data_IF_765448778715
#
_entry.id   IF_765448778715
#
_cell.length_a   1.000
_cell.length_b   1.000
_cell.length_c   1.000
_cell.angle_alpha   90.00
_cell.angle_beta   90.00
_cell.angle_gamma   90.00
#
_symmetry.space_group_name_H-M   'P 1'
#
loop_
_entity.id
_entity.type
_entity.pdbx_description
1 polymer ?
#
# COMPACT_ATOMS: atom_id res chain seq x y z
N UNK A 1 -11.08 -10.88 2.36
CA UNK A 1 -10.22 -10.09 1.72
C UNK A 1 -10.68 -10.34 0.24
N UNK A 2 -10.42 -9.48 -0.93
CA UNK A 2 -10.59 -9.70 -2.34
C UNK A 2 -9.53 -9.72 -2.83
N UNK A 3 -8.41 -10.21 -3.43
CA UNK A 3 -7.05 -10.19 -4.20
C UNK A 3 -6.82 -9.99 -5.68
N UNK A 4 -6.12 -9.13 -6.50
CA UNK A 4 -5.87 -9.76 -7.83
C UNK A 4 -4.69 -10.07 -8.11
N UNK A 5 -3.85 -9.58 -7.76
CA UNK A 5 -2.43 -10.51 -8.35
C UNK A 5 -1.32 -10.53 -7.31
N UNK A 6 -0.51 -11.46 -7.07
CA UNK A 6 0.32 -11.40 -6.24
C UNK A 6 1.87 -11.15 -7.11
N UNK A 7 2.71 -10.28 -7.04
CA UNK A 7 4.52 -9.83 -7.46
C UNK A 7 4.80 -10.28 -6.61
N UNK A 8 5.94 -11.53 -6.81
CA UNK A 8 6.98 -11.98 -5.57
C UNK A 8 8.07 -11.10 -5.87
N UNK A 9 8.32 -10.65 -6.78
CA UNK A 9 9.94 -9.70 -7.34
C UNK A 9 9.67 -8.65 -7.61
N UNK A 10 8.62 -7.42 -7.18
CA UNK A 10 8.95 -6.43 -7.71
C UNK A 10 10.02 -5.37 -7.36
N UNK A 11 10.26 -4.01 -8.21
CA UNK A 11 11.52 -3.06 -7.73
C UNK A 11 10.48 -2.03 -8.09
N UNK A 12 9.38 -1.49 -8.33
CA UNK A 12 8.80 -0.31 -8.33
C UNK A 12 7.78 0.30 -7.83
N UNK A 13 7.56 -0.52 -6.46
CA UNK A 13 6.54 -0.21 -5.25
C UNK A 13 7.18 0.52 -4.47
N UNK A 14 8.64 0.11 -3.81
CA UNK A 14 9.13 -0.08 -2.66
C UNK A 14 10.66 0.30 -2.67
N UNK A 15 11.64 0.74 -2.27
CA UNK A 15 13.05 0.41 -2.17
C UNK A 15 13.21 -0.70 -1.99
N UNK A 16 14.39 -1.38 -3.17
CA UNK A 16 14.70 -3.04 -3.41
C UNK A 16 13.89 -3.76 -3.82
N UNK A 17 14.06 -4.76 -3.50
CA UNK A 17 13.23 -5.94 -3.93
C UNK A 17 12.01 -6.11 -2.93
N UNK A 18 10.64 -5.86 -3.18
CA UNK A 18 9.70 -6.61 -2.94
C UNK A 18 8.81 -7.59 -3.23
N UNK A 19 7.63 -7.90 -2.26
CA UNK A 19 6.65 -8.62 -2.49
C UNK A 19 5.33 -7.39 -2.46
N UNK A 20 4.43 -7.75 -3.61
CA UNK A 20 3.42 -6.93 -3.44
C UNK A 20 2.19 -7.68 -3.85
N UNK A 21 1.20 -7.53 -2.63
CA UNK A 21 -0.17 -7.98 -2.91
C UNK A 21 -1.03 -6.80 -3.59
N UNK A 22 -1.65 -7.07 -4.86
CA UNK A 22 -2.84 -6.34 -5.66
C UNK A 22 -3.70 -6.80 -4.49
N UNK A 23 -4.69 -5.74 -3.84
CA UNK A 23 -5.97 -6.22 -3.64
C UNK A 23 -7.38 -5.74 -4.58
N UNK A 24 -8.06 -6.43 -4.63
CA UNK A 24 -9.46 -5.77 -5.65
C UNK A 24 -10.47 -5.26 -5.06
N UNK A 25 -10.89 -4.17 -5.43
CA UNK A 25 -11.82 -3.28 -4.85
C UNK A 25 -11.54 -1.89 -3.86
N UNK A 26 -12.79 -1.13 -4.42
CA UNK A 26 -12.51 0.58 -3.71
C UNK A 26 -13.85 0.90 -3.93
N UNK A 27 -14.20 1.52 -2.96
CA UNK A 27 -15.46 2.01 -2.38
C UNK A 27 -15.23 3.41 -3.10
N UNK A 28 -16.72 3.82 -3.62
CA UNK A 28 -16.99 4.89 -3.97
C UNK A 28 -16.82 6.00 -3.15
N UNK A 29 -16.11 6.83 -3.87
CA UNK A 29 -15.84 8.51 -3.40
C UNK A 29 -14.33 8.86 -2.38
N UNK A 30 -13.60 8.35 -2.99
CA UNK A 30 -11.78 8.64 -2.71
C UNK A 30 -11.57 9.79 -3.56
N UNK A 31 -12.45 10.08 -4.55
CA UNK A 31 -12.40 11.72 -5.59
C UNK A 31 -13.68 12.25 -5.41
N UNK A 32 -13.74 13.33 -5.88
CA UNK A 32 -14.74 14.45 -6.22
C UNK A 32 -16.11 13.75 -7.31
N UNK A 33 -15.15 12.75 -8.30
CA UNK A 33 -16.02 12.29 -9.45
C UNK A 33 -15.89 10.50 -8.64
N UNK A 34 -15.90 9.92 -7.98
CA UNK A 34 -15.72 8.79 -7.88
C UNK A 34 -14.76 7.78 -7.55
N UNK A 35 -14.79 6.99 -8.40
CA UNK A 35 -13.28 6.28 -8.79
C UNK A 35 -11.96 7.02 -8.97
N UNK A 36 -11.08 6.99 -8.72
CA UNK A 36 -9.78 7.37 -9.64
C UNK A 36 -9.92 7.73 -11.06
N UNK A 37 -9.99 9.00 -11.77
CA UNK A 37 -9.95 9.31 -13.14
C UNK A 37 -8.70 8.72 -13.20
N UNK A 38 -8.38 8.04 -14.81
CA UNK A 38 -7.31 7.70 -15.25
C UNK A 38 -6.54 6.49 -14.22
N UNK A 39 -7.19 6.16 -13.25
CA UNK A 39 -6.32 5.05 -12.63
C UNK A 39 -5.57 3.81 -13.36
N UNK A 40 -5.20 3.42 -12.93
CA UNK A 40 -3.47 2.29 -13.70
C UNK A 40 -4.32 1.02 -13.75
N UNK A 41 -5.40 1.07 -12.83
CA UNK A 41 -5.78 -0.64 -12.81
C UNK A 41 -6.94 -0.68 -12.39
N UNK A 42 -7.84 -0.11 -13.42
CA UNK A 42 -9.25 0.11 -14.06
C UNK A 42 -10.24 -1.44 -13.16
N UNK A 43 -9.41 -2.25 -13.45
CA UNK A 43 -9.82 -3.42 -12.48
C UNK A 43 -9.92 -3.81 -11.38
N UNK A 44 -9.08 -3.26 -11.25
CA UNK A 44 -8.85 -3.27 -9.39
C UNK A 44 -10.16 -2.80 -8.38
N UNK A 45 -10.53 -1.61 -9.06
CA UNK A 45 -11.59 -0.30 -8.65
C UNK A 45 -12.60 -2.02 -8.11
N UNK A 46 -13.44 -3.05 -8.89
CA UNK A 46 -14.14 -3.90 -8.94
C UNK A 46 -13.93 -5.42 -7.89
N UNK A 47 -14.47 -5.17 -6.49
CA UNK A 47 -14.44 -6.30 -5.64
C UNK A 47 -14.71 -7.57 -6.76
N UNK A 48 -15.26 -8.09 -7.81
CA UNK A 48 -15.91 -8.64 -8.26
C UNK A 48 -14.70 -9.29 -9.51
N UNK A 49 -13.62 -8.43 -9.54
CA UNK A 49 -12.37 -9.02 -10.39
C UNK A 49 -11.26 -9.79 -9.57
N UNK A 50 -11.73 -9.55 -8.34
CA UNK A 50 -10.25 -10.53 -6.64
C UNK A 50 -11.71 -11.98 -6.95
N UNK A 51 -10.12 -12.48 -6.38
CA UNK A 51 -10.12 -13.89 -6.00
C UNK A 51 -10.34 -13.80 -4.62
N UNK A 52 -10.89 -14.67 -4.14
CA UNK A 52 -11.06 -15.12 -2.27
C UNK A 52 -9.62 -14.91 -1.98
N UNK A 53 -9.11 -14.54 -0.87
CA UNK A 53 -7.88 -14.54 0.12
C UNK A 53 -8.24 -15.61 0.47
N UNK A 54 -7.02 -17.04 0.64
CA UNK A 54 -7.15 -18.44 1.58
C UNK A 54 -6.06 -18.64 2.05
N UNK A 55 -6.11 -19.69 3.10
CA UNK A 55 -4.39 -19.63 3.83
C UNK A 55 -3.48 -20.39 3.21
N UNK A 56 -3.50 -20.85 1.84
CA UNK A 56 -3.01 -21.43 0.49
C UNK A 56 -2.12 -20.28 0.60
N UNK A 57 -3.39 -18.71 -0.65
CA UNK A 57 -2.64 -17.07 -0.58
C UNK A 57 -1.59 -16.86 0.57
N UNK A 58 -2.42 -17.00 1.76
CA UNK A 58 -1.76 -16.62 2.73
C UNK A 58 0.21 -16.93 2.58
N UNK A 59 -0.09 -18.38 2.86
CA UNK A 59 0.70 -19.24 2.12
C UNK A 59 2.31 -18.96 1.49
N UNK A 60 1.56 -18.93 0.70
CA UNK A 60 2.38 -18.04 -1.14
C UNK A 60 2.93 -16.79 -0.65
N UNK A 61 2.50 -15.62 -0.18
CA UNK A 61 2.72 -14.31 0.50
C UNK A 61 3.97 -14.92 1.32
N UNK A 62 3.94 -15.46 2.32
CA UNK A 62 4.87 -15.79 3.01
C UNK A 62 6.01 -16.40 2.76
N UNK A 63 6.18 -17.34 2.49
CA UNK A 63 6.89 -18.31 1.44
C UNK A 63 8.07 -17.06 0.47
N UNK A 64 7.29 -16.28 -0.44
CA UNK A 64 7.99 -15.60 -1.03
C UNK A 64 8.38 -14.09 -0.25
N UNK A 65 8.30 -13.69 0.80
CA UNK A 65 8.34 -12.49 1.47
C UNK A 65 9.84 -13.31 2.58
N UNK A 66 9.66 -14.58 3.02
CA UNK A 66 10.93 -15.04 3.67
C UNK A 66 12.03 -15.20 2.81
N UNK A 67 12.30 -14.90 1.38
CA UNK A 67 13.41 -14.73 0.64
C UNK A 67 13.81 -14.16 0.71
N UNK A 68 15.63 -14.47 0.90
CA UNK A 68 16.91 -13.12 1.80
C UNK A 68 16.95 -12.00 0.98
N UNK A 69 16.63 -12.16 -0.42
CA UNK A 69 16.41 -11.02 -1.37
C UNK A 69 15.21 -10.18 -1.61
N UNK A 70 14.78 -10.33 -0.24
CA UNK A 70 13.09 -9.52 -0.67
C UNK A 70 13.57 -8.57 1.13
N UNK A 71 13.55 -6.69 0.46
CA UNK A 71 13.41 -6.06 1.64
C UNK A 71 11.72 -5.42 2.06
N UNK A 72 10.80 -5.37 1.00
CA UNK A 72 9.82 -4.96 1.32
C UNK A 72 8.10 -5.61 1.03
N UNK A 73 7.39 -5.67 1.93
CA UNK A 73 6.24 -6.16 1.54
C UNK A 73 5.36 -4.93 1.47
N UNK A 74 4.52 -4.74 0.55
CA UNK A 74 3.72 -3.58 -0.47
C UNK A 74 2.11 -4.25 -0.68
N UNK A 75 1.23 -3.71 0.38
CA UNK A 75 -0.02 -3.85 -0.08
C UNK A 75 -0.06 -2.21 -1.31
N UNK A 76 -0.91 -2.77 -2.43
CA UNK A 76 -1.41 -2.39 -2.95
C UNK A 76 -2.83 -2.20 -4.26
N UNK A 77 -2.98 -1.71 -5.34
CA UNK A 77 -4.05 -2.54 -5.78
C UNK A 77 -5.08 -1.68 -6.20
N UNK A 78 -6.83 -2.14 -5.50
CA UNK A 78 -7.40 -1.49 -5.65
C UNK A 78 -6.96 -0.47 -4.16
N UNK A 79 -8.03 -0.31 -3.27
CA UNK A 79 -7.97 -0.15 -2.18
C UNK A 79 -7.64 -1.40 -0.87
N UNK A 80 -6.36 -1.19 -0.35
CA UNK A 80 -5.80 -1.94 1.20
C UNK A 80 -6.74 -1.61 2.34
N UNK A 81 -6.84 -0.81 2.30
CA UNK A 81 -7.79 0.51 3.70
C UNK A 81 -9.44 0.08 3.21
N UNK A 82 -9.92 -0.36 2.26
CA UNK A 82 -11.00 -0.70 2.21
C UNK A 82 -11.52 -2.29 2.08
N UNK A 83 -10.59 -2.98 2.37
CA UNK A 83 -10.58 -4.30 2.35
C UNK A 83 -10.90 -5.34 4.09
N UNK A 84 -10.69 -6.56 4.51
CA UNK A 84 -10.95 -6.76 5.87
C UNK A 84 -10.34 -6.73 5.89
N UNK A 85 -9.90 -5.43 7.41
CA UNK A 85 -8.75 -5.17 7.97
C UNK A 85 -8.53 -5.57 9.05
N UNK A 86 -8.94 -7.04 9.81
CA UNK A 86 -8.77 -7.94 10.40
C UNK A 86 -7.83 -9.38 9.41
N UNK A 87 -7.85 -9.73 8.55
CA UNK A 87 -7.17 -10.52 7.08
C UNK A 87 -5.81 -9.65 7.09
N UNK A 88 -6.04 -8.83 6.46
CA UNK A 88 -4.78 -7.53 6.38
C UNK A 88 -4.19 -7.57 7.83
N UNK A 89 -4.20 -7.37 9.17
CA UNK A 89 -3.25 -7.45 9.83
C UNK A 89 -2.93 -8.76 10.57
N UNK A 90 -3.64 -9.62 9.98
CA UNK A 90 -3.51 -10.89 10.40
C UNK A 90 -2.27 -11.97 10.03
N UNK A 91 -2.39 -11.08 8.48
CA UNK A 91 -1.30 -11.35 7.52
C UNK A 91 0.43 -10.76 8.00
N UNK A 92 -0.07 -8.92 8.19
CA UNK A 92 1.07 -8.73 8.59
C UNK A 92 1.90 -8.87 9.77
N UNK A 93 1.10 -9.01 10.67
CA UNK A 93 1.75 -9.83 11.59
C UNK A 93 1.96 -11.19 11.66
N UNK A 94 1.97 -12.14 10.69
CA UNK A 94 2.32 -13.31 10.25
C UNK A 94 4.13 -13.02 9.43
N UNK A 95 3.80 -11.85 8.83
CA UNK A 95 4.90 -11.39 7.96
C UNK A 95 6.16 -10.87 9.14
N UNK A 96 5.53 -10.33 10.13
CA UNK A 96 6.42 -9.27 10.93
C UNK A 96 7.27 -10.79 11.79
N UNK A 97 6.69 -11.22 12.46
CA UNK A 97 6.43 -12.78 13.25
C UNK A 97 7.70 -13.42 12.67
N UNK A 98 7.30 -13.83 11.49
CA UNK A 98 8.49 -15.11 10.19
C UNK A 98 9.60 -14.13 9.74
N UNK A 99 9.68 -13.17 9.32
CA UNK A 99 10.32 -12.08 8.53
C UNK A 99 10.60 -11.08 9.15
N UNK A 100 11.61 -11.21 10.13
CA UNK A 100 12.15 -9.99 10.82
C UNK A 100 13.09 -8.97 10.00
N UNK A 101 12.61 -7.71 10.23
CA UNK A 101 13.33 -6.75 8.91
C UNK A 101 12.87 -6.82 7.99
N UNK A 102 11.73 -6.83 7.52
CA UNK A 102 10.86 -6.41 6.51
C UNK A 102 10.33 -4.80 6.45
N UNK A 103 9.99 -4.22 5.69
CA UNK A 103 8.96 -3.07 5.86
C UNK A 103 7.89 -3.38 5.31
N UNK A 104 7.23 -2.72 5.81
CA UNK A 104 5.70 -3.11 5.23
C UNK A 104 5.00 -1.66 4.66
N UNK A 105 4.74 -1.23 3.34
CA UNK A 105 4.47 -0.59 2.72
C UNK A 105 2.94 -0.64 2.24
N UNK A 106 2.27 0.91 2.27
CA UNK A 106 0.50 0.67 2.05
C UNK A 106 0.63 1.64 0.87
N UNK A 107 -0.36 1.78 -0.15
CA UNK A 107 -0.46 2.06 -0.68
C UNK A 107 -1.98 2.72 -0.42
N UNK A 108 -2.37 3.79 -0.71
CA UNK A 108 -4.18 4.52 -0.32
C UNK A 108 -4.60 5.66 -0.82
N UNK A 109 -5.14 5.35 -1.48
CA UNK A 109 -6.44 6.89 -1.75
C UNK A 109 -7.14 7.74 -0.64
N UNK A 110 -6.55 7.41 0.77
CA UNK A 110 -7.11 7.97 1.48
C UNK A 110 -5.69 9.21 2.03
N UNK A 111 -6.27 10.25 2.27
CA UNK A 111 -5.90 11.33 3.05
C UNK A 111 -4.86 10.45 4.67
N UNK A 112 -3.68 10.69 4.90
CA UNK A 112 -3.24 10.70 6.00
C UNK A 112 -4.48 10.77 7.23
N UNK A 113 -4.63 11.84 7.18
CA UNK A 113 -6.07 12.20 8.75
C UNK A 113 -7.04 11.41 8.19
N UNK A 114 -7.30 10.93 7.43
CA UNK A 114 -8.42 10.07 7.66
C UNK A 114 -8.22 8.67 8.07
N UNK A 115 -6.88 8.17 8.00
CA UNK A 115 -6.47 6.37 8.56
C UNK A 115 -5.58 6.71 9.46
N UNK A 116 -5.12 7.82 9.78
CA UNK A 116 -3.66 7.70 11.55
C UNK A 116 -4.28 6.60 12.43
N UNK A 117 -5.66 6.84 12.92
CA UNK A 117 -6.15 6.33 13.73
C UNK A 117 -6.58 4.89 13.65
N UNK A 118 -6.90 4.16 12.39
CA UNK A 118 -6.85 2.98 12.15
C UNK A 118 -5.37 1.93 12.77
N UNK A 119 -6.65 1.10 13.46
CA UNK A 119 -5.48 -0.16 13.78
C UNK A 119 -4.17 -0.64 12.76
N UNK A 120 -4.50 -0.88 12.28
CA UNK A 120 -3.62 -1.41 11.30
C UNK A 120 -2.32 -0.70 10.66
N UNK A 121 -2.72 0.75 10.77
CA UNK A 121 -1.30 1.46 10.65
C UNK A 121 -0.30 1.40 11.77
N UNK A 122 -0.36 0.61 13.15
CA UNK A 122 0.53 0.20 14.12
C UNK A 122 1.46 -0.87 13.32
N UNK A 123 0.69 -1.39 12.13
CA UNK A 123 1.50 -2.49 11.85
C UNK A 123 2.52 -2.27 10.63
N UNK A 124 1.83 -0.72 9.79
CA UNK A 124 2.92 -0.46 8.62
C UNK A 124 3.91 0.55 9.37
N UNK A 125 4.75 0.55 8.02
CA UNK A 125 6.46 1.14 8.43
C UNK A 125 6.01 2.22 7.44
N UNK A 126 5.61 2.40 5.90
CA UNK A 126 5.16 3.59 5.43
C UNK A 126 3.94 3.44 4.90
N UNK A 127 3.06 4.91 4.41
CA UNK A 127 2.13 4.55 3.80
C UNK A 127 2.32 5.80 2.41
N UNK A 128 2.07 5.84 1.54
CA UNK A 128 1.85 6.48 0.32
C UNK A 128 0.01 6.93 0.11
N UNK A 129 -0.10 8.17 0.56
CA UNK A 129 -1.22 8.35 0.89
C UNK A 129 -1.59 9.57 -0.40
N UNK A 130 -2.89 9.72 -0.21
CA UNK A 130 -3.80 10.62 -1.04
C UNK A 130 -4.31 10.21 -2.45
N UNK A 131 -5.63 10.63 -2.84
CA UNK A 131 -5.93 10.00 -4.64
C UNK A 131 -5.01 10.41 -5.30
N UNK A 132 -5.41 9.49 -6.31
CA UNK A 132 -4.03 9.83 -7.70
C UNK A 132 -5.42 10.81 -8.74
N UNK A 133 -4.20 11.72 -8.54
CA UNK A 133 -5.10 12.75 -9.72
C UNK A 133 -3.85 12.91 -10.99
N UNK A 134 -5.03 12.06 -11.76
CA UNK A 134 -4.61 12.52 -13.52
C UNK A 134 -3.82 13.72 -14.09
N UNK A 135 -4.28 14.96 -13.86
CA UNK A 135 -3.42 16.15 -14.05
C UNK A 135 -2.24 15.97 -13.47
N UNK A 136 -2.49 15.53 -12.34
CA UNK A 136 -0.82 15.75 -11.23
C UNK A 136 0.54 14.43 -11.94
N UNK A 137 -0.14 13.56 -12.93
CA UNK A 137 0.57 12.19 -12.97
C UNK A 137 2.12 12.82 -12.90
N UNK A 138 2.91 11.87 -12.21
CA UNK A 138 4.61 12.15 -12.47
C UNK A 138 5.40 11.19 -12.09
N UNK A 139 5.98 10.56 -13.68
CA UNK A 139 6.32 9.59 -13.25
C UNK A 139 8.56 9.45 -13.55
N UNK A 140 8.56 10.73 -12.80
CA UNK A 140 9.97 10.99 -12.43
C UNK A 140 10.14 10.14 -11.77
N UNK A 141 12.34 10.72 -11.48
CA UNK A 141 12.44 10.09 -10.43
C UNK A 141 12.04 10.84 -8.78
N UNK A 142 12.18 12.03 -9.22
CA UNK A 142 11.53 13.20 -7.94
C UNK A 142 9.90 12.67 -7.53
N UNK A 143 9.25 12.19 -8.38
CA UNK A 143 8.01 11.46 -7.52
C UNK A 143 8.06 9.96 -7.40
N UNK A 144 9.16 9.70 -7.02
CA UNK A 144 9.57 8.23 -6.90
C UNK A 144 8.68 7.37 -6.46
N UNK A 145 7.71 6.16 -6.23
CA UNK A 145 6.72 5.83 -5.79
C UNK A 145 5.81 6.29 -5.33
N UNK A 146 5.23 7.61 -6.18
CA UNK A 146 4.06 8.00 -6.11
C UNK A 146 3.39 8.02 -7.56
N UNK A 147 2.23 7.85 -7.99
CA UNK A 147 1.41 7.81 -9.31
C UNK A 147 1.21 10.13 -9.86
N UNK A 148 0.90 10.22 -8.60
CA UNK A 148 0.97 11.79 -8.73
C UNK A 148 1.26 12.47 -7.56
N UNK A 149 1.60 13.93 -8.12
CA UNK A 149 2.87 14.80 -6.70
C UNK A 149 1.33 14.92 -6.09
N UNK A 150 0.24 15.64 -5.84
CA UNK A 150 -0.07 15.79 -4.77
C UNK A 150 -0.07 14.52 -3.52
N UNK A 151 0.40 13.28 -3.99
CA UNK A 151 0.33 11.96 -3.08
C UNK A 151 1.88 12.36 -1.81
N UNK A 152 1.82 11.81 -1.11
CA UNK A 152 2.58 12.02 0.39
C UNK A 152 3.05 10.27 0.30
N UNK A 153 4.03 10.92 0.87
CA UNK A 153 5.03 9.03 1.53
C UNK A 153 5.24 9.55 2.95
N UNK A 154 4.48 8.79 3.87
CA UNK A 154 4.50 9.22 4.93
C UNK A 154 5.48 7.93 5.82
N UNK A 155 6.02 7.96 6.80
CA UNK A 155 7.17 7.23 7.66
C UNK A 155 5.89 7.31 8.74
N UNK A 156 5.13 6.54 8.94
CA UNK A 156 4.06 6.07 9.74
C UNK A 156 4.70 5.91 11.48
N UNK A 157 5.28 5.58 11.65
CA UNK A 157 5.94 4.60 13.05
C UNK A 157 6.13 6.38 13.75
N UNK A 158 7.25 7.15 12.69
CA UNK A 158 7.78 8.61 13.49
C UNK A 158 6.24 9.60 13.58
N UNK A 159 5.43 9.04 12.53
CA UNK A 159 4.02 10.22 12.52
C UNK A 159 3.44 9.93 13.54
N UNK A 160 2.94 8.52 14.39
CA UNK A 160 2.12 8.30 15.24
C UNK A 160 2.93 8.60 16.48
N UNK A 161 4.27 8.18 16.45
CA UNK A 161 5.03 8.54 17.86
C UNK A 161 5.11 10.08 18.46
N UNK A 162 4.70 11.10 17.39
CA UNK A 162 5.22 12.27 17.16
C UNK A 162 4.14 13.35 17.25
N UNK A 163 2.46 12.04 17.32
CA UNK A 163 1.55 12.70 16.76
C UNK A 163 1.46 14.15 15.70
N UNK A 164 2.27 13.89 14.53
CA UNK A 164 1.69 14.37 13.71
C UNK A 164 2.74 13.86 12.05
N UNK A 165 2.29 14.50 11.11
CA UNK A 165 2.48 13.80 9.73
C UNK A 165 4.14 14.10 9.73
N UNK A 166 4.84 12.93 9.60
CA UNK A 166 5.93 13.10 9.22
C UNK A 166 6.59 12.17 7.59
N UNK A 167 7.18 13.17 7.02
CA UNK A 167 7.13 12.23 5.61
C UNK A 167 8.63 11.78 5.83
N UNK A 168 8.59 10.37 4.77
CA UNK A 168 9.76 9.52 4.63
C UNK A 168 11.27 10.53 4.54
N UNK A 169 12.14 10.35 4.98
CA UNK A 169 13.54 10.76 4.59
C UNK A 169 14.00 10.71 3.27
N UNK A 170 14.52 11.09 2.60
CA UNK A 170 15.36 10.88 1.54
C UNK A 170 13.95 10.91 0.41
N UNK A 171 13.29 10.95 -0.05
CA UNK A 171 11.98 11.26 -1.08
C UNK A 171 11.37 12.53 -1.14
N UNK A 172 11.87 13.31 -2.18
CA UNK A 172 10.84 14.59 -2.18
C UNK A 172 10.19 14.50 -2.05
N UNK A 173 9.46 15.15 -1.16
CA UNK A 173 7.72 15.81 -0.88
C UNK A 173 7.35 17.18 -1.61
N UNK A 174 7.47 17.21 -2.62
CA UNK A 174 6.80 18.10 -2.87
C UNK A 174 5.93 19.13 -1.55
N UNK A 175 6.42 20.44 -1.46
CA UNK A 175 5.55 21.27 -0.81
C UNK A 175 4.59 22.13 -1.51
#
# INVERSE_FOLDING_TARGET
MKILDINKCSVAEAPGISVVLFVAGCLPNKCEEGNCPGCHNKEAQKFSYGKEFTPETKYEILEAVKQPYIHTFVLCGGEPLDQDLNELIDLIKSIKEQCLNRDIWCYTGYEWEQVKDLEIMQYIDVAVVGPFILEQRDISDANRWRGSRNQRVIDVKKSLEQNKKVFLEGIPNNN
#
